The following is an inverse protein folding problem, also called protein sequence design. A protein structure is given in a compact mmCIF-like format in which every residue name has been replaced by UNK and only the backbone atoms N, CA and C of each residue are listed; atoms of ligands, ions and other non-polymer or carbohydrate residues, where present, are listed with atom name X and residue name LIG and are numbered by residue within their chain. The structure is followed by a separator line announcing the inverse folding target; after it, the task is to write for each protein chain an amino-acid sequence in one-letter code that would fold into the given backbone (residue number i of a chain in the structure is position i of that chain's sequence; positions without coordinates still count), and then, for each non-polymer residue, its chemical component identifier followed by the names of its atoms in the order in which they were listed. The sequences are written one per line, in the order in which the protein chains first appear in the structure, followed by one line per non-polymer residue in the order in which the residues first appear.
data_IF_272587687775
#
_entry.id   IF_272587687775
#
_cell.length_a   1.000
_cell.length_b   1.000
_cell.length_c   1.000
_cell.angle_alpha   90.00
_cell.angle_beta   90.00
_cell.angle_gamma   90.00
#
_symmetry.space_group_name_H-M   'P 1'
#
loop_
_entity.id
_entity.type
_entity.pdbx_description
1 polymer ?
#
# COMPACT_ATOMS: atom_id res chain seq x y z
N UNK A 1 23.21 -6.66 4.39
CA UNK A 1 22.59 -6.86 6.12
C UNK A 1 22.51 -8.35 6.09
N UNK A 2 23.54 -8.43 7.42
CA UNK A 2 23.33 -10.13 7.46
C UNK A 2 22.15 -9.86 8.56
N UNK A 3 21.28 -10.99 8.08
CA UNK A 3 20.21 -11.32 9.07
C UNK A 3 20.38 -12.57 9.87
N UNK A 4 20.78 -12.24 11.69
CA UNK A 4 20.98 -13.31 12.49
C UNK A 4 20.08 -14.25 12.38
N UNK A 5 19.99 -15.51 12.06
CA UNK A 5 19.29 -16.29 11.74
C UNK A 5 19.83 -17.40 13.15
N UNK A 6 18.89 -18.16 14.06
CA UNK A 6 18.75 -19.23 14.81
C UNK A 6 17.68 -20.01 14.71
N UNK A 7 18.00 -21.25 15.22
CA UNK A 7 16.45 -22.04 15.69
C UNK A 7 15.69 -21.85 16.68
N UNK A 8 14.67 -22.33 16.55
CA UNK A 8 13.60 -22.44 17.87
C UNK A 8 14.78 -22.80 19.30
N UNK A 9 15.28 -24.42 19.17
CA UNK A 9 15.76 -24.28 20.30
C UNK A 9 17.31 -23.61 20.83
N UNK A 10 17.86 -23.12 19.98
CA UNK A 10 18.88 -22.09 20.02
C UNK A 10 18.38 -20.84 20.52
N UNK A 11 16.74 -20.35 20.14
CA UNK A 11 16.62 -19.43 20.85
C UNK A 11 15.58 -19.45 21.87
N UNK A 12 15.67 -20.49 22.50
CA UNK A 12 14.97 -21.11 23.80
C UNK A 12 16.42 -20.89 24.99
N UNK A 13 17.02 -21.83 24.26
CA UNK A 13 18.25 -21.49 25.31
C UNK A 13 19.31 -20.46 25.78
N UNK A 14 19.48 -19.69 24.60
CA UNK A 14 20.07 -18.25 24.46
C UNK A 14 19.20 -17.00 24.48
N UNK A 15 17.58 -16.72 25.36
CA UNK A 15 17.11 -15.46 24.68
C UNK A 15 17.36 -14.73 25.47
N UNK A 16 18.03 -14.61 26.57
CA UNK A 16 19.05 -13.22 27.25
C UNK A 16 19.73 -12.84 26.57
N UNK A 17 20.91 -13.39 26.14
CA UNK A 17 21.83 -13.04 24.97
C UNK A 17 20.98 -12.70 24.11
N UNK A 18 20.87 -13.36 23.14
CA UNK A 18 19.78 -13.03 21.68
C UNK A 18 19.41 -11.53 22.06
N UNK A 19 18.79 -11.15 23.29
CA UNK A 19 17.51 -9.55 24.29
C UNK A 19 19.22 -8.70 24.08
N UNK A 20 20.23 -9.28 24.36
CA UNK A 20 21.19 -8.37 24.93
C UNK A 20 21.79 -7.98 23.49
N UNK A 21 21.96 -9.12 22.42
CA UNK A 21 22.57 -8.59 20.88
C UNK A 21 21.77 -7.47 20.60
N UNK A 22 20.26 -7.69 20.13
CA UNK A 22 19.29 -7.14 20.21
C UNK A 22 19.56 -5.75 20.27
N UNK A 23 19.35 -5.55 21.55
CA UNK A 23 19.71 -4.32 22.15
C UNK A 23 20.74 -3.62 21.63
N UNK A 24 21.68 -4.63 21.79
CA UNK A 24 23.13 -3.79 21.22
C UNK A 24 23.37 -3.33 19.84
N UNK A 25 23.15 -4.23 18.76
CA UNK A 25 23.31 -4.16 17.48
C UNK A 25 21.74 -3.53 16.70
N UNK A 26 20.66 -3.78 17.42
CA UNK A 26 19.84 -3.49 16.77
C UNK A 26 19.32 -3.87 15.60
N UNK A 27 20.03 -5.44 15.55
CA UNK A 27 19.62 -6.19 14.06
C UNK A 27 18.52 -6.74 14.69
N UNK A 28 17.65 -7.19 13.72
CA UNK A 28 16.38 -7.95 14.01
C UNK A 28 17.12 -9.83 14.08
N UNK A 29 16.44 -10.40 14.59
CA UNK A 29 16.64 -12.14 14.89
C UNK A 29 15.82 -12.58 14.42
N UNK A 30 15.93 -13.55 13.38
CA UNK A 30 15.17 -14.48 12.91
C UNK A 30 15.12 -15.74 13.56
N UNK A 31 13.70 -16.41 13.90
CA UNK A 31 13.91 -17.41 14.93
C UNK A 31 13.40 -18.56 13.71
N UNK A 32 13.71 -19.64 13.40
CA UNK A 32 13.48 -20.68 12.46
C UNK A 32 13.34 -21.80 12.94
N UNK A 33 12.28 -22.74 12.23
CA UNK A 33 12.06 -23.96 12.47
C UNK A 33 12.04 -24.65 11.12
N UNK A 34 12.98 -25.98 10.67
CA UNK A 34 12.52 -26.52 9.86
C UNK A 34 12.81 -25.91 8.51
N UNK A 35 14.02 -25.36 8.79
CA UNK A 35 13.96 -23.73 7.17
C UNK A 35 12.93 -23.26 7.06
N UNK A 36 12.08 -22.61 7.88
CA UNK A 36 10.92 -22.18 7.47
C UNK A 36 10.86 -20.47 8.99
N UNK A 37 10.62 -19.49 8.88
CA UNK A 37 10.82 -18.77 9.59
C UNK A 37 9.67 -18.26 10.58
N UNK A 38 9.43 -18.64 12.01
CA UNK A 38 8.31 -18.79 13.02
C UNK A 38 7.71 -17.76 13.26
N UNK A 39 9.15 -17.21 13.58
CA UNK A 39 9.11 -15.63 14.62
C UNK A 39 10.19 -14.75 14.25
N UNK A 40 10.09 -13.49 14.71
CA UNK A 40 11.58 -12.40 14.52
C UNK A 40 11.44 -11.87 15.79
N UNK A 41 12.48 -11.33 16.40
CA UNK A 41 12.79 -10.78 17.75
C UNK A 41 13.15 -9.24 17.33
N UNK A 42 12.61 -8.01 17.45
CA UNK A 42 12.74 -6.97 17.24
C UNK A 42 12.43 -6.29 18.88
N UNK A 43 12.85 -5.08 18.76
CA UNK A 43 13.14 -3.96 20.13
C UNK A 43 11.49 -3.31 19.92
N UNK A 44 11.03 -2.98 20.76
CA UNK A 44 9.57 -2.29 21.03
C UNK A 44 9.56 -0.89 19.97
N UNK A 45 10.76 -0.37 19.88
CA UNK A 45 11.10 1.34 19.25
C UNK A 45 10.66 0.39 17.53
N UNK A 46 11.51 -0.58 17.56
CA UNK A 46 11.39 -1.14 15.60
C UNK A 46 9.95 -1.26 15.58
N UNK A 47 9.39 -2.05 16.63
CA UNK A 47 7.85 -2.43 16.08
C UNK A 47 6.72 -1.47 16.07
N UNK A 48 7.18 -0.42 16.77
CA UNK A 48 6.20 0.90 16.47
C UNK A 48 6.84 1.66 15.40
N UNK A 49 8.06 1.65 14.49
CA UNK A 49 8.29 2.21 13.73
C UNK A 49 7.70 1.34 12.23
N UNK A 50 7.34 -0.24 12.32
CA UNK A 50 6.81 -1.29 11.71
C UNK A 50 5.65 -0.85 11.43
N UNK A 51 5.04 -0.44 12.87
CA UNK A 51 3.52 -0.32 12.54
C UNK A 51 3.36 1.24 12.23
N UNK A 52 3.96 2.09 12.28
CA UNK A 52 3.90 3.57 11.78
C UNK A 52 4.13 3.45 10.48
N UNK A 53 4.65 2.70 9.60
CA UNK A 53 4.92 2.52 8.33
C UNK A 53 3.52 1.73 7.48
N UNK A 54 3.16 0.93 8.44
CA UNK A 54 1.97 0.20 7.77
C UNK A 54 1.01 0.81 8.10
N UNK A 55 0.14 1.79 9.02
CA UNK A 55 -0.28 2.58 8.75
C UNK A 55 -0.72 3.40 7.73
N UNK A 56 0.46 4.03 7.29
CA UNK A 56 1.17 4.83 6.08
C UNK A 56 0.77 4.67 4.94
N UNK A 57 1.08 3.25 4.62
CA UNK A 57 0.57 2.29 3.66
C UNK A 57 -0.66 2.29 3.64
N UNK A 58 -1.61 1.96 4.38
CA UNK A 58 -2.90 1.73 4.49
C UNK A 58 -3.94 3.18 4.03
N UNK A 59 -2.85 4.56 4.37
CA UNK A 59 -3.39 5.65 4.74
C UNK A 59 -3.17 6.31 2.75
N UNK A 60 -1.97 5.61 2.18
CA UNK A 60 -1.88 5.45 0.96
C UNK A 60 -2.49 4.89 -0.08
N UNK A 61 -2.67 3.92 0.53
CA UNK A 61 -3.72 2.58 -0.42
C UNK A 61 -5.34 3.73 -0.37
N UNK A 62 -6.11 3.90 0.22
CA UNK A 62 -7.11 4.62 0.47
C UNK A 62 -7.39 6.00 -0.18
N UNK A 63 -5.96 7.12 0.09
CA UNK A 63 -5.88 8.15 -1.15
C UNK A 63 -6.02 7.61 -2.87
N UNK A 64 -5.28 6.64 -3.24
CA UNK A 64 -5.43 6.11 -4.49
C UNK A 64 -6.66 5.60 -4.85
N UNK A 65 -7.21 4.95 -3.68
CA UNK A 65 -8.77 4.72 -4.32
C UNK A 65 -9.51 5.74 -4.19
N UNK A 66 -9.56 6.75 -3.40
CA UNK A 66 -10.32 7.97 -3.27
C UNK A 66 -10.24 9.07 -4.93
N UNK A 67 -8.54 8.96 -5.25
CA UNK A 67 -8.08 9.73 -6.17
C UNK A 67 -9.02 9.37 -7.80
N UNK A 68 -8.86 7.35 -7.89
CA UNK A 68 -9.28 7.18 -8.79
C UNK A 68 -10.79 7.07 -9.01
N UNK A 69 -12.12 7.29 -7.79
CA UNK A 69 -12.94 7.47 -7.62
C UNK A 69 -13.32 8.76 -8.17
N UNK A 70 -12.75 9.57 -7.87
CA UNK A 70 -12.96 11.10 -8.46
C UNK A 70 -12.51 11.32 -10.07
N UNK A 71 -11.03 10.48 -10.41
CA UNK A 71 -11.02 11.01 -11.88
C UNK A 71 -11.96 10.16 -12.83
N UNK A 72 -12.24 8.84 -12.06
CA UNK A 72 -14.07 8.11 -12.73
C UNK A 72 -15.31 9.10 -12.97
N UNK A 73 -15.17 10.11 -12.16
CA UNK A 73 -17.02 10.88 -11.57
C UNK A 73 -16.23 11.92 -12.67
N UNK A 74 -15.07 12.60 -13.20
CA UNK A 74 -14.94 13.85 -13.50
C UNK A 74 -14.61 13.37 -15.35
N UNK A 75 -14.35 12.03 -15.46
CA UNK A 75 -14.63 11.12 -16.89
C UNK A 75 -15.97 11.19 -17.06
N UNK A 76 -16.92 10.57 -16.04
CA UNK A 76 -17.96 10.77 -16.47
C UNK A 76 -19.07 11.94 -16.70
N UNK A 77 -18.67 13.28 -16.56
CA UNK A 77 -18.96 14.25 -16.35
C UNK A 77 -18.53 15.17 -17.76
N UNK A 78 -17.38 14.73 -18.07
CA UNK A 78 -16.38 15.05 -19.50
C UNK A 78 -17.57 14.15 -20.33
N UNK A 79 -18.01 13.21 -20.47
CA UNK A 79 -18.78 12.13 -21.07
C UNK A 79 -20.06 12.91 -21.36
N UNK A 80 -20.66 13.01 -20.32
CA UNK A 80 -21.65 13.54 -20.32
C UNK A 80 -22.13 15.04 -20.80
N UNK A 81 -21.29 16.00 -20.79
CA UNK A 81 -20.88 17.55 -21.58
C UNK A 81 -20.42 17.44 -23.00
N UNK A 82 -20.08 16.36 -23.19
CA UNK A 82 -19.54 15.77 -24.92
C UNK A 82 -20.85 15.42 -25.45
N UNK A 83 -21.51 14.41 -25.08
CA UNK A 83 -23.05 13.81 -25.19
C UNK A 83 -23.54 15.38 -25.49
N UNK A 84 -24.23 16.17 -24.39
CA UNK A 84 -24.97 17.44 -24.59
C UNK A 84 -24.34 18.34 -25.76
N UNK A 85 -23.13 18.45 -25.94
CA UNK A 85 -22.42 19.43 -26.59
C UNK A 85 -22.89 18.58 -28.05
N UNK A 86 -22.86 17.53 -28.59
CA UNK A 86 -22.88 16.61 -29.73
C UNK A 86 -24.34 17.09 -30.03
N UNK A 87 -25.16 16.70 -29.39
CA UNK A 87 -26.85 17.26 -29.56
C UNK A 87 -27.08 18.79 -29.89
N UNK A 88 -26.51 19.68 -29.20
CA UNK A 88 -26.64 20.68 -29.42
C UNK A 88 -26.01 21.35 -30.96
N UNK A 89 -25.15 20.57 -31.34
CA UNK A 89 -23.96 20.72 -32.73
C UNK A 89 -24.99 20.31 -33.85
N UNK A 90 -25.99 18.79 -33.40
CA UNK A 90 -26.95 18.32 -34.14
C UNK A 90 -27.92 19.08 -34.18
N UNK A 91 -28.60 19.67 -33.39
CA UNK A 91 -29.78 20.85 -33.63
C UNK A 91 -29.35 21.91 -34.37
N UNK A 92 -27.96 22.47 -34.09
CA UNK A 92 -27.84 23.93 -34.67
C UNK A 92 -27.32 23.52 -35.89
N UNK A 93 -26.77 23.05 -36.54
CA UNK A 93 -26.10 22.18 -37.97
C UNK A 93 -26.52 21.38 -38.84
N UNK A 94 -27.74 20.50 -37.87
CA UNK A 94 -28.09 19.27 -38.43
C UNK A 94 -29.70 19.96 -39.49
N UNK A 95 -29.49 21.41 -39.07
CA UNK A 95 -30.68 22.06 -39.65
C UNK A 95 -30.57 22.18 -41.40
N UNK A 96 -28.93 22.43 -41.57
CA UNK A 96 -28.73 22.59 -43.16
C UNK A 96 -29.00 21.98 -44.23
N UNK A 97 -30.34 21.97 -44.48
CA UNK A 97 -31.17 21.67 -45.87
C UNK A 97 -31.29 20.17 -46.30
N UNK A 98 -32.43 20.33 -47.59
CA UNK A 98 -32.78 21.29 -48.50
C UNK A 98 -34.18 21.60 -48.25
N UNK A 99 -34.27 22.91 -48.83
CA UNK A 99 -35.68 23.20 -49.86
C UNK A 99 -35.81 22.39 -50.76
N UNK A 100 -37.27 21.78 -50.67
CA UNK A 100 -38.06 21.34 -52.12
C UNK A 100 -39.18 22.06 -51.65
#
# INVERSE_FOLDING_TARGET
MDLISVSVSQATEKLPELINQLVGSREPVVIEKEDKVVAVLITYEQLEYFLALKEKEELFDQYIIKSERQLASMQNEIVGLQTQNRRIQEYLFGQKKPNQ
#
